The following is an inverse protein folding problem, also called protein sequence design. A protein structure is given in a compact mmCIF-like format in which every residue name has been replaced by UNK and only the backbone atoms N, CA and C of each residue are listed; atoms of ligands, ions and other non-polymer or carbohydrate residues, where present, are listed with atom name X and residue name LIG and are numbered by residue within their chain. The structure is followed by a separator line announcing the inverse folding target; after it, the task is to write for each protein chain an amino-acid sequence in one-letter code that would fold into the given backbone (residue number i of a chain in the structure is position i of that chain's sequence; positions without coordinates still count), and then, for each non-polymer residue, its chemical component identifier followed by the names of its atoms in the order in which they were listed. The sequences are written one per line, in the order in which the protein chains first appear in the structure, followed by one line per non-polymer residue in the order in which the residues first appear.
data_IF_403042362170
#
_entry.id   IF_403042362170
#
_cell.length_a   1.000
_cell.length_b   1.000
_cell.length_c   1.000
_cell.angle_alpha   90.00
_cell.angle_beta   90.00
_cell.angle_gamma   90.00
#
_symmetry.space_group_name_H-M   'P 1'
#
loop_
_entity.id
_entity.type
_entity.pdbx_description
1 polymer ?
#
# COMPACT_ATOMS: atom_id res chain seq x y z
N UNK A 1 -5.70 20.93 15.28
CA UNK A 1 -4.96 20.77 13.76
C UNK A 1 -3.72 20.54 13.46
N UNK A 2 -2.85 19.54 12.84
CA UNK A 2 -1.57 19.80 12.53
C UNK A 2 -1.43 20.02 10.94
N UNK A 3 -0.67 20.99 10.17
CA UNK A 3 -0.71 21.12 8.71
C UNK A 3 -0.63 20.02 8.52
N UNK A 4 0.26 18.75 8.64
CA UNK A 4 -0.03 17.29 7.95
C UNK A 4 -1.51 17.27 7.47
N UNK A 5 -2.72 17.25 8.92
CA UNK A 5 -4.05 16.54 9.02
C UNK A 5 -4.81 17.69 8.07
N UNK A 6 -3.93 19.13 8.02
CA UNK A 6 -5.14 20.51 7.06
C UNK A 6 -4.72 19.71 5.40
N UNK A 7 -3.64 19.43 5.54
CA UNK A 7 -3.37 19.14 4.08
C UNK A 7 -3.57 17.55 3.28
N UNK A 8 -3.74 17.24 4.52
CA UNK A 8 -4.20 15.86 4.27
C UNK A 8 -6.51 15.88 3.74
N UNK A 9 -6.67 16.68 4.60
CA UNK A 9 -7.93 17.31 4.39
C UNK A 9 -8.82 17.95 3.44
N UNK A 10 -7.76 18.88 2.80
CA UNK A 10 -7.55 19.29 1.43
C UNK A 10 -7.76 18.29 0.15
N UNK A 11 -6.93 17.10 0.41
CA UNK A 11 -6.91 16.13 -0.68
C UNK A 11 -7.83 15.46 -0.74
N UNK A 12 -8.62 14.89 0.82
CA UNK A 12 -9.67 14.17 0.64
C UNK A 12 -10.85 15.34 -0.16
N UNK A 13 -11.09 16.61 0.17
CA UNK A 13 -11.78 17.42 -0.71
C UNK A 13 -11.76 17.07 -1.80
N UNK A 14 -10.60 17.23 -2.59
CA UNK A 14 -11.07 17.42 -3.95
C UNK A 14 -9.64 16.22 -4.52
N UNK A 15 -10.20 15.44 -4.61
CA UNK A 15 -9.62 14.07 -5.08
C UNK A 15 -9.32 13.87 -6.46
N UNK A 16 -9.83 14.78 -6.93
CA UNK A 16 -9.76 15.03 -8.51
C UNK A 16 -8.52 16.07 -8.94
N UNK A 17 -8.15 16.62 -8.02
CA UNK A 17 -6.89 17.81 -8.78
C UNK A 17 -5.64 17.50 -7.76
N UNK A 18 -4.57 17.58 -8.63
CA UNK A 18 -3.58 17.12 -8.30
C UNK A 18 -2.83 18.23 -7.37
N UNK A 19 -3.14 19.07 -7.98
CA UNK A 19 -2.44 20.84 -7.01
C UNK A 19 -2.31 20.36 -5.33
N UNK A 20 -3.24 19.72 -4.64
CA UNK A 20 -3.45 20.00 -2.95
C UNK A 20 -2.31 18.58 -2.80
N UNK A 21 -2.53 18.01 -3.46
CA UNK A 21 -1.33 16.44 -3.52
C UNK A 21 -0.16 16.75 -4.04
N UNK A 22 0.62 17.45 -4.65
CA UNK A 22 2.02 18.49 -5.09
C UNK A 22 1.91 19.44 -4.30
N UNK A 23 1.18 19.96 -3.33
CA UNK A 23 1.82 20.99 -2.13
C UNK A 23 2.00 19.87 -0.86
N UNK A 24 1.34 18.92 -1.03
CA UNK A 24 1.53 17.91 0.31
C UNK A 24 3.19 17.40 0.33
N UNK A 25 3.20 17.01 -1.38
CA UNK A 25 4.33 16.30 -1.09
C UNK A 25 5.29 17.19 -1.14
N UNK A 26 5.64 18.55 -1.24
CA UNK A 26 6.76 19.66 -0.82
C UNK A 26 6.59 19.65 0.44
N UNK A 27 5.25 19.66 0.70
CA UNK A 27 5.29 20.02 2.37
C UNK A 27 6.23 18.21 3.35
N UNK A 28 6.22 16.97 2.30
CA UNK A 28 6.92 16.07 2.75
C UNK A 28 8.16 15.59 2.63
N UNK A 29 8.50 16.44 1.91
CA UNK A 29 10.14 16.71 1.36
C UNK A 29 10.82 17.90 2.86
N UNK A 30 10.02 18.77 2.94
CA UNK A 30 10.58 19.82 4.04
C UNK A 30 10.10 19.29 5.52
N UNK A 31 9.41 18.14 5.37
CA UNK A 31 9.26 17.53 6.73
C UNK A 31 8.79 16.28 6.66
N UNK A 32 10.20 15.38 6.45
CA UNK A 32 9.54 14.12 5.91
C UNK A 32 10.54 13.39 7.66
N UNK A 33 9.27 12.88 7.93
CA UNK A 33 9.14 11.92 9.29
C UNK A 33 9.85 10.39 9.47
N UNK A 34 9.02 9.85 8.40
CA UNK A 34 9.90 7.99 8.23
C UNK A 34 10.34 8.46 6.72
N UNK A 35 10.74 6.84 6.56
CA UNK A 35 10.56 7.07 4.94
C UNK A 35 9.77 6.64 4.14
N UNK A 36 8.41 6.37 4.62
CA UNK A 36 7.23 6.21 4.08
C UNK A 36 6.67 7.73 3.52
N UNK A 37 7.12 8.64 4.36
CA UNK A 37 6.75 10.35 3.64
C UNK A 37 7.53 10.77 2.70
N UNK A 38 8.73 10.30 2.72
CA UNK A 38 9.53 10.21 1.43
C UNK A 38 9.12 9.48 0.15
N UNK A 39 8.79 8.74 0.34
CA UNK A 39 8.34 7.39 -0.64
C UNK A 39 6.37 7.94 -1.44
N UNK A 40 6.21 8.55 -0.16
CA UNK A 40 5.18 8.88 -0.52
C UNK A 40 4.94 10.33 -1.39
N UNK A 41 5.59 11.57 -0.92
CA UNK A 41 5.72 12.75 -2.15
C UNK A 41 6.64 11.83 -3.32
N UNK A 42 7.36 11.17 -3.69
CA UNK A 42 8.14 10.58 -5.05
C UNK A 42 6.49 9.92 -5.87
N UNK A 43 6.07 9.24 -5.13
CA UNK A 43 4.98 8.60 -5.79
C UNK A 43 3.94 9.63 -6.39
N UNK A 44 3.47 10.32 -5.51
CA UNK A 44 2.65 11.94 -5.64
C UNK A 44 3.13 12.46 -6.83
N UNK A 45 4.84 13.08 -6.98
CA UNK A 45 5.21 13.24 -8.46
C UNK A 45 5.34 12.31 -9.40
N UNK A 46 5.46 11.24 -9.26
CA UNK A 46 5.73 10.31 -10.41
C UNK A 46 4.15 9.90 -10.96
N UNK A 47 3.13 9.89 -10.10
CA UNK A 47 1.54 9.80 -10.23
C UNK A 47 1.18 11.22 -10.65
N UNK A 48 1.58 12.59 -10.68
CA UNK A 48 0.97 13.86 -11.10
C UNK A 48 1.87 14.33 -12.38
N UNK A 49 1.94 13.64 -13.04
CA UNK A 49 3.23 13.73 -14.22
C UNK A 49 2.34 13.94 -15.34
N UNK A 50 1.84 15.17 -15.86
CA UNK A 50 1.01 15.72 -17.23
C UNK A 50 -0.61 15.43 -16.57
N UNK A 51 -1.39 15.52 -17.93
CA UNK A 51 -2.93 15.72 -17.91
C UNK A 51 -3.57 14.43 -17.28
N UNK A 52 -4.01 14.59 -16.03
CA UNK A 52 -4.94 13.25 -16.01
C UNK A 52 -6.08 12.30 -16.99
N UNK A 53 -5.14 11.53 -17.60
CA UNK A 53 -5.73 10.61 -18.43
C UNK A 53 -6.90 10.36 -18.23
N UNK A 54 -8.06 10.74 -18.86
CA UNK A 54 -9.26 10.48 -19.02
C UNK A 54 -9.90 9.02 -18.49
N UNK A 55 -9.30 8.20 -18.69
CA UNK A 55 -9.26 6.58 -18.74
C UNK A 55 -8.75 5.89 -16.92
N UNK A 56 -8.09 7.01 -16.80
CA UNK A 56 -7.78 6.58 -15.02
C UNK A 56 -6.53 5.66 -15.15
N UNK A 57 -6.03 5.78 -16.08
CA UNK A 57 -4.40 5.83 -15.86
C UNK A 57 -2.89 6.41 -15.50
N UNK A 58 -2.39 5.86 -14.63
CA UNK A 58 -1.57 6.53 -13.97
C UNK A 58 -0.37 6.58 -15.16
N UNK A 59 0.60 7.39 -15.00
CA UNK A 59 1.84 7.78 -16.22
C UNK A 59 2.78 7.05 -15.65
N UNK A 60 3.68 6.35 -17.08
CA UNK A 60 4.08 5.30 -17.36
C UNK A 60 5.60 5.28 -16.04
N UNK A 61 6.03 6.47 -15.78
CA UNK A 61 6.64 6.74 -14.44
C UNK A 61 6.17 6.24 -13.02
N UNK A 62 5.08 6.39 -12.94
CA UNK A 62 4.31 5.69 -11.94
C UNK A 62 4.38 4.36 -11.54
N UNK A 63 4.02 3.72 -12.61
CA UNK A 63 3.89 2.37 -12.78
C UNK A 63 5.48 1.58 -12.52
N UNK A 64 6.14 2.34 -13.01
CA UNK A 64 7.46 1.67 -12.72
C UNK A 64 8.32 1.97 -11.37
N UNK A 65 7.96 3.62 -10.98
CA UNK A 65 7.83 3.78 -9.14
C UNK A 65 7.51 2.63 -8.40
N UNK A 66 5.87 2.40 -8.58
CA UNK A 66 5.20 1.45 -7.76
C UNK A 66 5.76 -0.18 -8.10
N UNK A 67 5.87 -0.55 -8.93
CA UNK A 67 7.04 -2.05 -9.36
C UNK A 67 8.06 -1.98 -8.15
N UNK A 68 9.21 -0.61 -8.35
CA UNK A 68 10.29 -1.12 -7.83
C UNK A 68 10.05 -0.75 -6.14
N UNK A 69 9.16 0.21 -5.80
CA UNK A 69 9.34 0.93 -4.61
C UNK A 69 7.55 0.60 -3.58
N UNK A 70 6.41 -0.09 -4.12
CA UNK A 70 5.40 0.30 -3.36
C UNK A 70 5.43 -0.44 -1.93
N UNK A 71 6.22 -1.32 -1.22
CA UNK A 71 6.77 -1.87 -0.22
C UNK A 71 6.77 -0.37 0.99
N UNK A 72 7.46 0.44 0.20
CA UNK A 72 8.09 1.26 1.10
C UNK A 72 6.65 2.29 1.50
N UNK A 73 5.67 2.51 1.16
CA UNK A 73 4.02 3.00 1.26
C UNK A 73 3.51 2.68 1.80
N UNK A 74 3.89 1.12 2.44
CA UNK A 74 2.83 0.46 3.43
C UNK A 74 3.44 -0.43 4.42
N UNK A 75 4.60 -0.11 5.20
CA UNK A 75 5.82 -0.64 5.62
C UNK A 75 4.90 -1.10 7.33
N UNK A 76 3.92 -0.22 7.89
CA UNK A 76 3.67 -1.31 9.11
C UNK A 76 2.71 -2.16 8.93
N UNK A 77 1.89 -2.34 7.88
CA UNK A 77 0.56 -3.78 6.87
C UNK A 77 1.88 -4.25 6.58
N UNK A 78 3.54 -4.43 5.96
CA UNK A 78 3.92 -5.26 5.97
C UNK A 78 5.10 -5.83 6.94
N UNK A 79 4.85 -5.26 7.71
CA UNK A 79 5.25 -5.54 9.44
C UNK A 79 4.67 -6.64 10.05
N UNK A 80 3.51 -7.25 9.26
CA UNK A 80 2.71 -8.05 9.99
C UNK A 80 3.11 -9.18 9.40
N UNK A 81 3.99 -9.23 7.98
CA UNK A 81 4.51 -10.01 8.06
C UNK A 81 5.38 -10.94 8.49
N UNK A 82 5.29 -12.55 8.59
CA UNK A 82 5.90 -13.65 9.06
C UNK A 82 7.00 -14.19 8.56
N UNK A 83 8.31 -13.73 8.37
CA UNK A 83 9.10 -14.07 7.49
C UNK A 83 9.65 -15.61 7.77
N UNK A 84 9.73 -16.24 6.61
CA UNK A 84 10.18 -17.82 6.27
C UNK A 84 11.55 -18.21 5.85
N UNK A 85 12.19 -18.17 6.93
CA UNK A 85 14.17 -18.02 6.04
C UNK A 85 14.38 -17.11 5.14
N UNK A 86 15.65 -16.89 6.04
CA UNK A 86 16.34 -16.18 4.52
C UNK A 86 16.78 -16.86 3.69
N UNK A 87 16.83 -16.51 2.36
CA UNK A 87 17.05 -16.98 1.34
C UNK A 87 18.55 -16.05 1.30
N UNK A 88 19.88 -16.14 1.40
CA UNK A 88 20.99 -15.32 1.29
C UNK A 88 21.30 -15.59 0.09
N UNK A 89 21.42 -14.94 -0.91
CA UNK A 89 21.80 -15.51 -2.57
C UNK A 89 23.76 -15.04 -2.17
N UNK A 90 24.05 -16.49 -1.79
CA UNK A 90 25.54 -16.52 -2.02
C UNK A 90 26.34 -15.53 -2.95
N UNK A 91 26.09 -15.22 -4.02
CA UNK A 91 26.75 -15.09 -4.97
C UNK A 91 26.44 -13.28 -4.97
N UNK A 92 25.29 -12.78 -4.19
CA UNK A 92 24.73 -11.56 -4.64
C UNK A 92 24.94 -10.38 -2.95
N UNK A 93 24.79 -11.62 -1.87
CA UNK A 93 24.45 -11.25 -0.64
C UNK A 93 22.82 -10.45 -0.82
N UNK A 94 22.28 -10.96 -1.37
CA UNK A 94 20.65 -10.40 -1.49
C UNK A 94 20.02 -10.68 -0.83
N UNK A 95 19.37 -10.37 0.27
CA UNK A 95 18.29 -11.26 0.50
C UNK A 95 16.61 -11.22 0.01
N UNK A 96 16.53 -12.48 -0.65
CA UNK A 96 15.44 -12.21 -1.85
C UNK A 96 13.67 -12.68 -0.48
N UNK A 97 12.93 -11.06 -0.97
CA UNK A 97 12.16 -11.11 -0.15
C UNK A 97 11.22 -12.35 -0.33
N UNK A 98 11.32 -13.06 0.85
CA UNK A 98 10.32 -13.95 1.09
C UNK A 98 8.58 -13.93 1.19
N UNK A 99 8.40 -12.40 0.57
CA UNK A 99 6.88 -12.34 0.58
C UNK A 99 6.55 -12.34 -1.12
N UNK A 100 5.67 -13.37 -1.41
CA UNK A 100 5.40 -13.17 -2.75
C UNK A 100 4.40 -12.38 -2.96
N UNK A 101 4.94 -11.37 -4.32
CA UNK A 101 3.88 -10.70 -4.72
C UNK A 101 3.70 -10.43 -5.98
N UNK A 102 3.07 -9.52 -6.72
CA UNK A 102 2.67 -9.59 -8.13
C UNK A 102 2.36 -7.78 -8.10
N UNK A 103 2.09 -7.39 -9.33
CA UNK A 103 1.74 -6.17 -10.31
C UNK A 103 0.95 -6.20 -11.39
N UNK A 104 -0.34 -5.71 -11.33
CA UNK A 104 -1.09 -5.41 -12.47
C UNK A 104 -1.25 -4.22 -12.67
N UNK A 105 -0.95 -3.27 -13.71
CA UNK A 105 -1.40 -1.73 -13.51
C UNK A 105 -1.10 -1.43 -12.16
N UNK A 106 -2.01 -0.75 -11.62
CA UNK A 106 -2.09 -0.33 -10.45
C UNK A 106 -2.34 -1.26 -9.40
N UNK A 107 -2.74 -2.17 -9.51
CA UNK A 107 -3.20 -2.93 -8.30
C UNK A 107 -1.94 -4.12 -8.28
N UNK A 108 -1.34 -4.45 -7.01
CA UNK A 108 -0.61 -4.97 -6.02
C UNK A 108 -1.00 -6.00 -5.23
N UNK A 109 -0.57 -6.82 -5.58
CA UNK A 109 -1.29 -8.53 -4.72
C UNK A 109 0.07 -8.51 -3.96
N UNK A 110 -0.04 -8.89 -2.50
CA UNK A 110 0.91 -9.18 -1.89
C UNK A 110 0.16 -10.37 -0.79
N UNK A 111 1.30 -11.38 -0.45
CA UNK A 111 0.57 -12.45 0.18
C UNK A 111 1.23 -12.16 1.24
N UNK A 112 0.95 -11.92 2.58
CA UNK A 112 0.99 -11.30 4.03
C UNK A 112 0.78 -12.34 4.91
N UNK A 113 1.92 -13.29 5.57
CA UNK A 113 1.59 -14.55 6.23
C UNK A 113 1.65 -13.43 7.71
N UNK A 114 0.86 -14.44 8.65
CA UNK A 114 0.88 -13.86 9.98
C UNK A 114 -0.14 -14.36 11.14
N UNK A 115 -0.25 -14.52 12.34
CA UNK A 115 -0.60 -15.59 13.14
C UNK A 115 -1.98 -14.99 12.68
N UNK A 116 -2.94 -16.36 12.91
CA UNK A 116 -4.52 -16.33 13.15
C UNK A 116 -4.91 -17.40 13.60
N UNK A 117 -6.01 -16.67 14.56
CA UNK A 117 -6.85 -17.40 15.75
C UNK A 117 -6.33 -16.74 16.72
N UNK A 118 -7.35 -17.48 17.78
CA UNK A 118 -6.63 -17.36 19.31
C UNK A 118 -5.77 -18.22 19.89
N UNK A 119 -4.76 -18.85 19.18
CA UNK A 119 -4.13 -20.29 19.29
C UNK A 119 -2.70 -19.73 18.67
N UNK A 120 -1.78 -19.53 19.70
CA UNK A 120 -0.46 -18.95 19.42
C UNK A 120 0.29 -20.30 18.31
N UNK A 121 0.64 -20.14 17.33
CA UNK A 121 1.46 -20.58 16.07
C UNK A 121 0.88 -21.01 14.85
N UNK A 122 -0.32 -21.08 14.33
CA UNK A 122 -0.88 -20.91 13.37
C UNK A 122 -0.76 -19.64 12.46
N UNK A 123 0.70 -19.89 11.47
CA UNK A 123 0.44 -18.78 10.29
C UNK A 123 -0.42 -19.21 9.18
N UNK A 124 -0.92 -18.07 8.77
CA UNK A 124 -1.85 -17.83 7.09
C UNK A 124 -0.95 -17.07 6.57
N UNK A 125 -1.51 -17.51 5.10
CA UNK A 125 -0.90 -16.37 4.33
C UNK A 125 -2.38 -15.88 3.87
N UNK A 126 -2.38 -14.37 3.57
CA UNK A 126 -3.64 -13.57 3.64
C UNK A 126 -3.37 -12.62 2.03
N UNK A 127 -3.91 -13.12 1.22
CA UNK A 127 -4.06 -12.64 0.49
C UNK A 127 -4.73 -11.18 0.08
N UNK A 128 -3.77 -9.62 -0.26
CA UNK A 128 -4.21 -8.60 0.09
C UNK A 128 -3.77 -7.90 -1.09
N UNK A 129 -4.67 -7.17 -1.40
CA UNK A 129 -4.81 -6.45 -2.91
C UNK A 129 -4.83 -4.95 -2.37
N UNK A 130 -3.92 -4.32 -3.04
CA UNK A 130 -3.66 -2.65 -3.23
C UNK A 130 -3.43 -2.13 -4.33
N UNK A 131 -4.76 -0.71 -4.51
CA UNK A 131 -4.94 -0.37 -5.59
C UNK A 131 -4.27 1.07 -5.33
N UNK A 132 -3.74 1.40 -6.12
CA UNK A 132 -2.81 2.77 -5.99
C UNK A 132 -3.18 3.84 -6.98
N UNK A 133 -3.49 4.80 -6.33
CA UNK A 133 -3.78 5.72 -7.62
C UNK A 133 -3.45 7.50 -7.38
N UNK A 134 -2.80 7.90 -7.65
CA UNK A 134 -2.60 9.83 -7.70
C UNK A 134 -1.88 10.05 -6.22
N UNK A 135 -0.41 9.27 -6.15
CA UNK A 135 0.11 9.12 -5.40
C UNK A 135 -0.50 8.43 -3.65
N UNK A 136 -1.64 7.49 -3.60
CA UNK A 136 -2.10 7.22 -2.64
C UNK A 136 -2.96 5.44 -2.72
N UNK A 137 -2.37 5.11 -1.60
CA UNK A 137 -3.63 3.99 -2.09
C UNK A 137 -4.77 3.80 -1.66
N UNK A 138 -5.85 4.24 -2.64
CA UNK A 138 -7.37 4.24 -2.88
C UNK A 138 -8.25 2.92 -2.06
N UNK A 139 -7.88 1.82 -3.06
CA UNK A 139 -8.74 1.06 -2.14
C UNK A 139 -7.92 -0.39 -1.76
N UNK A 140 -8.34 -0.99 -1.15
CA UNK A 140 -7.88 -2.24 -0.84
C UNK A 140 -8.84 -3.58 -0.43
N UNK A 141 -8.35 -4.56 -0.99
CA UNK A 141 -9.16 -5.95 -0.32
C UNK A 141 -8.13 -6.71 0.74
N UNK A 142 -9.08 -7.57 1.22
CA UNK A 142 -8.49 -8.88 1.78
C UNK A 142 -9.34 -9.73 1.42
N UNK A 143 -8.71 -11.25 1.49
CA UNK A 143 -9.40 -12.35 0.99
C UNK A 143 -9.82 -12.93 2.27
N UNK A 144 -9.86 -12.85 3.56
CA UNK A 144 -9.56 -13.34 4.95
C UNK A 144 -10.50 -12.41 5.95
N UNK A 145 -11.54 -12.71 6.19
CA UNK A 145 -12.01 -12.02 6.85
C UNK A 145 -11.48 -11.61 8.70
N UNK A 146 -11.13 -12.97 8.88
CA UNK A 146 -10.11 -12.93 10.38
C UNK A 146 -9.02 -11.76 10.13
N UNK A 147 -8.46 -11.49 8.86
CA UNK A 147 -7.21 -10.88 9.46
C UNK A 147 -7.50 -9.23 8.75
N UNK A 148 -8.79 -8.51 8.28
CA UNK A 148 -9.14 -7.53 8.12
C UNK A 148 -9.07 -6.82 9.27
N UNK A 149 -9.04 -6.79 10.38
CA UNK A 149 -8.81 -5.55 11.78
C UNK A 149 -7.59 -5.45 12.03
N UNK A 150 -6.61 -6.62 11.55
CA UNK A 150 -4.88 -6.48 11.65
C UNK A 150 -4.22 -5.67 10.43
N UNK A 151 -5.15 -5.80 9.45
CA UNK A 151 -4.53 -5.44 8.24
C UNK A 151 -4.97 -3.95 8.01
N UNK A 152 -6.36 -3.71 8.59
CA UNK A 152 -7.17 -2.18 8.58
C UNK A 152 -6.14 -1.41 9.78
N UNK A 153 -5.76 -1.55 11.03
CA UNK A 153 -5.20 -1.06 11.78
C UNK A 153 -3.66 -0.41 11.37
N UNK A 154 -2.85 -1.27 10.50
CA UNK A 154 -1.61 -1.29 10.17
C UNK A 154 -1.78 -0.21 8.97
N UNK A 155 -2.68 -0.71 7.87
CA UNK A 155 -2.93 0.48 6.95
C UNK A 155 -3.61 1.66 7.10
N UNK A 156 -4.11 1.87 8.10
CA UNK A 156 -4.22 3.60 8.75
C UNK A 156 -3.36 4.11 9.10
N UNK A 157 -2.56 3.69 9.68
CA UNK A 157 -1.25 4.36 10.18
C UNK A 157 -0.46 4.51 8.52
N UNK A 158 -0.16 3.53 7.83
CA UNK A 158 0.78 3.57 6.49
C UNK A 158 -0.27 4.35 5.08
N UNK A 159 -1.78 4.64 5.26
CA UNK A 159 -2.53 5.36 4.46
C UNK A 159 -3.88 5.85 4.64
N UNK A 160 -3.83 6.81 5.61
CA UNK A 160 -4.87 7.38 6.11
C UNK A 160 -6.25 7.72 5.25
N UNK A 161 -5.85 7.93 4.04
CA UNK A 161 -7.33 7.72 2.84
C UNK A 161 -7.70 6.73 2.28
N UNK A 162 -6.87 5.74 2.60
CA UNK A 162 -7.07 4.41 1.80
C UNK A 162 -8.39 3.69 2.37
N UNK A 163 -9.33 3.39 1.00
CA UNK A 163 -10.59 2.61 1.59
C UNK A 163 -10.45 1.20 1.12
N UNK A 164 -11.54 0.48 2.07
CA UNK A 164 -11.73 -1.33 1.87
C UNK A 164 -12.83 -1.05 0.63
N UNK A 165 -12.37 -2.18 -0.47
CA UNK A 165 -13.31 -2.08 -1.55
C UNK A 165 -14.63 -2.88 -1.24
N UNK A 166 -14.31 -4.45 -0.91
CA UNK A 166 -15.63 -5.10 -0.36
C UNK A 166 -14.86 -6.12 1.00
N UNK A 167 -15.73 -5.97 1.93
CA UNK A 167 -15.95 -7.11 2.94
C UNK A 167 -16.08 -8.60 2.38
N UNK A 168 -15.24 -9.87 2.41
CA UNK A 168 -15.95 -11.10 2.12
C UNK A 168 -17.03 -11.15 3.07
N UNK A 169 -18.16 -11.31 2.90
CA UNK A 169 -19.31 -11.59 3.62
C UNK A 169 -19.07 -13.01 3.44
N UNK A 170 -18.60 -14.00 3.89
CA UNK A 170 -18.65 -15.19 3.44
C UNK A 170 -18.77 -16.24 2.06
N UNK A 171 -17.99 -15.53 0.95
CA UNK A 171 -17.74 -16.68 0.33
C UNK A 171 -17.27 -17.73 0.63
N UNK A 172 -18.69 -18.94 0.37
CA UNK A 172 -18.68 -20.21 1.34
C UNK A 172 -17.32 -20.83 0.37
N UNK A 173 -16.70 -21.74 1.05
CA UNK A 173 -15.41 -22.49 0.54
C UNK A 173 -16.22 -23.72 -0.29
N UNK A 174 -16.47 -23.45 -1.34
CA UNK A 174 -16.74 -24.44 -2.64
C UNK A 174 -16.03 -24.54 -3.15
N UNK A 175 -15.18 -25.84 -2.49
CA UNK A 175 -14.50 -26.88 -3.33
C UNK A 175 -15.35 -27.68 -4.44
N UNK A 176 -15.44 -27.44 -5.29
CA UNK A 176 -15.90 -28.49 -6.63
C UNK A 176 -14.79 -28.99 -7.34
#
# INVERSE_FOLDING_TARGET
MSDRAALLTAIRVHLGDDTPRLVYADWLDEHPESDRDTATAEFIRASCLGRNHPTGYMPRKAYQWLHENWQRLVPETLGLHVRRFLMIHEETGEVSSDMGWSRSGRDVEAYIRMPFGSGDGILVSCRTVFEFNRGFLQWWTVHRPGAFDRIRGALAVDQPLARCRKFPLDAEWGWK
#
